data_IF_595408058179
#
_entry.id   IF_595408058179
#
_cell.length_a   1.000
_cell.length_b   1.000
_cell.length_c   1.000
_cell.angle_alpha   90.00
_cell.angle_beta   90.00
_cell.angle_gamma   90.00
#
_symmetry.space_group_name_H-M   'P 1'
#
loop_
_entity.id
_entity.type
_entity.pdbx_description
1 polymer ?
#
# COMPACT_ATOMS: atom_id res chain seq x y z
N UNK A 1 -1.60 -10.64 18.49
CA UNK A 1 -1.78 -9.94 17.61
C UNK A 1 -1.25 -8.23 18.08
N UNK A 2 -1.07 -7.51 16.83
CA UNK A 2 -0.37 -6.44 17.76
C UNK A 2 -1.08 -5.07 16.70
N UNK A 3 -1.39 -4.02 17.18
CA UNK A 3 -1.63 -2.55 16.46
C UNK A 3 -0.20 -2.02 16.85
N UNK A 4 0.12 -1.06 15.89
CA UNK A 4 1.46 -0.17 15.96
C UNK A 4 0.94 1.25 15.73
N UNK A 5 0.93 2.50 15.73
CA UNK A 5 0.90 3.41 15.37
C UNK A 5 1.72 4.25 15.32
N UNK A 6 2.71 4.87 14.00
CA UNK A 6 3.58 5.57 13.32
C UNK A 6 3.21 6.97 13.12
N UNK A 7 3.77 7.89 13.73
CA UNK A 7 3.55 9.56 13.36
C UNK A 7 4.61 10.06 12.54
N UNK A 8 4.40 10.10 11.30
CA UNK A 8 5.17 10.61 10.02
C UNK A 8 5.13 12.51 10.66
N UNK A 9 6.10 12.92 11.32
CA UNK A 9 5.97 14.44 11.36
C UNK A 9 6.59 15.18 9.87
N UNK A 10 7.13 14.54 9.37
CA UNK A 10 8.03 15.14 8.49
C UNK A 10 7.21 14.86 6.75
N UNK A 11 6.23 15.80 6.36
CA UNK A 11 5.44 15.86 5.61
C UNK A 11 6.33 17.28 4.60
N UNK A 12 6.85 17.14 3.35
CA UNK A 12 6.86 18.43 2.95
C UNK A 12 5.51 19.20 2.56
N UNK A 13 5.45 20.48 3.13
CA UNK A 13 4.28 21.46 3.43
C UNK A 13 3.49 21.67 1.90
N UNK A 14 4.14 20.87 0.47
CA UNK A 14 3.54 21.06 -0.87
C UNK A 14 3.87 19.50 -0.70
N UNK A 15 3.07 19.36 -2.14
CA UNK A 15 3.24 18.35 -3.39
C UNK A 15 4.20 18.28 -3.94
N UNK A 16 5.10 17.54 -4.28
CA UNK A 16 6.77 17.82 -4.52
C UNK A 16 6.59 17.06 -6.14
N UNK A 17 6.86 17.42 -6.47
CA UNK A 17 6.87 16.56 -8.37
C UNK A 17 8.44 15.86 -8.16
N UNK A 18 9.15 15.78 -7.08
CA UNK A 18 9.85 14.81 -6.44
C UNK A 18 10.02 13.37 -6.03
N UNK A 19 8.69 13.02 -5.72
CA UNK A 19 8.47 11.64 -5.26
C UNK A 19 7.63 11.28 -5.83
N UNK A 20 7.25 9.58 -5.78
CA UNK A 20 6.64 9.14 -6.08
C UNK A 20 5.20 8.39 -5.34
N UNK A 21 5.52 9.18 -3.89
CA UNK A 21 4.52 8.85 -2.98
C UNK A 21 3.28 9.63 -3.05
N UNK A 22 2.15 8.92 -2.91
CA UNK A 22 0.98 9.29 -3.44
C UNK A 22 0.36 10.57 -2.12
N UNK A 23 0.67 10.14 -1.06
CA UNK A 23 0.41 10.89 0.15
C UNK A 23 1.68 11.73 0.68
N UNK A 24 1.25 13.01 0.63
CA UNK A 24 2.43 13.58 1.54
C UNK A 24 2.26 14.88 2.17
N UNK A 25 0.97 14.41 2.67
CA UNK A 25 0.36 15.30 3.83
C UNK A 25 0.42 14.87 4.97
N UNK A 26 0.85 15.41 6.12
CA UNK A 26 0.80 14.90 7.40
C UNK A 26 0.27 13.83 8.19
N UNK A 27 0.35 12.87 8.36
CA UNK A 27 -0.58 11.60 8.88
C UNK A 27 -0.25 10.74 9.79
N UNK A 28 -0.61 9.98 10.48
CA UNK A 28 -0.44 8.80 11.03
C UNK A 28 -0.77 7.93 10.16
N UNK A 29 0.38 6.79 10.13
CA UNK A 29 0.53 5.31 10.00
C UNK A 29 0.06 4.17 11.07
N UNK A 30 -1.31 3.93 10.40
CA UNK A 30 -1.23 2.28 11.34
C UNK A 30 -1.13 1.17 10.93
N UNK A 31 -0.40 0.05 11.27
CA UNK A 31 -0.16 -1.14 11.42
C UNK A 31 -0.67 -1.98 11.75
N UNK A 32 -1.14 -2.71 11.32
CA UNK A 32 -2.31 -4.16 12.27
C UNK A 32 -1.45 -5.64 11.67
N UNK A 33 -0.50 -5.99 12.76
CA UNK A 33 -0.03 -7.37 12.76
C UNK A 33 -0.63 -8.78 13.03
N UNK A 34 -1.11 -9.18 12.33
CA UNK A 34 -1.63 -11.01 12.82
C UNK A 34 -0.64 -11.53 13.00
N UNK A 35 0.26 -11.71 14.12
CA UNK A 35 1.03 -12.72 14.50
C UNK A 35 0.31 -14.48 15.33
N UNK A 36 1.01 -15.13 15.28
CA UNK A 36 0.99 -16.32 15.40
C UNK A 36 1.92 -17.47 15.29
N UNK A 37 2.31 -17.59 17.01
CA UNK A 37 3.39 -18.62 17.36
C UNK A 37 3.58 -19.67 16.85
N UNK A 38 1.80 -20.55 16.28
CA UNK A 38 1.54 -22.07 15.69
C UNK A 38 1.12 -21.74 14.84
N UNK A 39 1.41 -22.38 13.41
CA UNK A 39 0.71 -22.56 12.03
C UNK A 39 -0.87 -22.30 11.87
N UNK A 40 -1.45 -23.39 13.26
CA UNK A 40 -2.59 -23.74 13.11
C UNK A 40 -3.65 -22.37 13.37
N UNK A 41 -3.31 -21.24 14.47
CA UNK A 41 -3.78 -20.11 14.17
C UNK A 41 -3.52 -19.01 13.28
N UNK A 42 -2.65 -19.31 11.93
CA UNK A 42 -2.61 -18.33 10.72
C UNK A 42 -3.61 -17.92 10.08
N UNK A 43 -4.80 -18.97 10.23
CA UNK A 43 -6.47 -18.32 10.12
C UNK A 43 -6.93 -17.45 10.57
N UNK A 44 -6.92 -17.89 12.12
CA UNK A 44 -7.24 -17.08 13.09
C UNK A 44 -6.39 -15.61 12.96
N UNK A 45 -5.04 -15.89 12.99
CA UNK A 45 -4.75 -14.05 12.70
C UNK A 45 -5.15 -13.32 11.67
N UNK A 46 -5.32 -14.13 10.63
CA UNK A 46 -5.30 -13.36 9.51
C UNK A 46 -7.13 -12.89 9.20
N UNK A 47 -8.24 -13.61 9.74
CA UNK A 47 -9.46 -12.78 10.04
C UNK A 47 -9.43 -11.96 10.81
N UNK A 48 -8.63 -11.67 11.88
CA UNK A 48 -8.65 -10.88 12.86
C UNK A 48 -8.37 -9.33 12.47
N UNK A 49 -7.23 -9.48 11.83
CA UNK A 49 -6.40 -8.32 10.82
C UNK A 49 -7.22 -8.28 9.93
N UNK A 50 -7.91 -8.89 8.94
CA UNK A 50 -8.94 -8.15 7.83
C UNK A 50 -10.19 -7.46 8.85
N UNK A 51 -11.02 -8.32 10.23
CA UNK A 51 -11.55 -7.34 10.88
C UNK A 51 -11.56 -6.20 11.05
N UNK A 52 -10.08 -6.39 11.38
CA UNK A 52 -10.06 -4.81 12.13
C UNK A 52 -9.67 -3.77 10.94
N UNK A 53 -8.85 -3.92 10.01
CA UNK A 53 -8.97 -3.20 8.40
C UNK A 53 -10.69 -2.85 8.38
N UNK A 54 -11.77 -3.75 8.18
CA UNK A 54 -13.08 -3.79 7.38
C UNK A 54 -13.78 -2.83 8.92
N UNK A 55 -13.30 -2.84 10.01
CA UNK A 55 -14.02 -2.18 11.20
C UNK A 55 -13.75 -0.57 11.12
N UNK A 56 -12.36 -0.33 10.84
CA UNK A 56 -12.02 0.88 10.41
C UNK A 56 -12.56 1.43 9.14
N UNK A 57 -12.78 0.79 8.02
CA UNK A 57 -13.35 1.03 6.90
C UNK A 57 -14.70 1.65 7.13
N UNK A 58 -15.36 1.74 8.21
CA UNK A 58 -17.22 1.72 8.90
C UNK A 58 -16.66 3.20 9.34
N UNK A 59 -15.88 3.91 9.84
CA UNK A 59 -15.54 4.97 10.89
C UNK A 59 -15.31 6.22 9.35
N UNK A 60 -15.73 7.06 10.39
CA UNK A 60 -15.91 8.37 9.75
C UNK A 60 -14.42 8.53 8.46
N UNK A 61 -15.21 8.58 7.49
CA UNK A 61 -13.70 8.53 6.18
C UNK A 61 -13.27 9.23 5.58
N UNK A 62 -13.19 10.72 6.07
CA UNK A 62 -12.46 12.14 5.79
C UNK A 62 -11.27 11.61 6.80
N UNK A 63 -10.75 11.27 7.89
CA UNK A 63 -9.84 10.84 8.00
C UNK A 63 -8.96 9.53 7.82
N UNK A 64 -9.25 9.18 7.07
CA UNK A 64 -8.80 7.84 6.42
C UNK A 64 -8.54 8.21 5.24
N UNK A 65 -7.19 8.23 5.13
CA UNK A 65 -6.09 7.60 3.58
C UNK A 65 -6.75 7.28 2.61
N UNK A 66 -6.90 7.71 1.16
CA UNK A 66 -7.19 5.95 0.30
C UNK A 66 -5.98 4.96 0.37
N UNK A 67 -4.91 5.23 1.07
CA UNK A 67 -3.67 4.66 0.79
C UNK A 67 -2.84 3.52 1.91
N UNK A 68 -2.12 3.08 1.42
CA UNK A 68 -1.42 2.14 2.17
C UNK A 68 0.04 2.24 1.33
N UNK A 69 1.31 2.44 2.62
CA UNK A 69 2.91 1.96 1.99
C UNK A 69 2.71 0.56 1.10
N UNK A 70 3.34 0.82 0.30
CA UNK A 70 3.71 -0.31 -0.49
C UNK A 70 4.73 -1.54 0.41
N UNK A 71 5.60 -1.05 1.23
CA UNK A 71 6.19 -2.05 1.98
C UNK A 71 5.56 -2.75 3.26
N UNK A 72 4.34 -2.60 2.93
CA UNK A 72 3.67 -2.71 4.62
C UNK A 72 2.33 -3.91 3.40
N UNK A 73 1.71 -3.40 2.49
CA UNK A 73 0.80 -3.78 1.88
C UNK A 73 0.96 -5.51 1.89
N UNK A 74 -0.08 -6.44 1.90
CA UNK A 74 0.38 -7.45 0.89
C UNK A 74 0.42 -7.81 -0.16
N UNK A 75 1.16 -8.21 -0.67
CA UNK A 75 1.44 -8.57 -2.10
C UNK A 75 0.37 -8.79 -2.67
N UNK A 76 -0.40 -8.17 -3.53
CA UNK A 76 -1.48 -8.88 -4.57
C UNK A 76 -0.49 -8.61 -6.20
N UNK A 77 -0.84 -10.29 -6.09
CA UNK A 77 -0.41 -10.63 -7.74
C UNK A 77 -1.69 -10.46 -8.67
N UNK A 78 -2.42 -10.06 -8.72
CA UNK A 78 -3.95 -9.76 -9.12
C UNK A 78 -4.14 -7.87 -9.43
N UNK A 79 -4.24 -7.39 -10.31
CA UNK A 79 -4.72 -5.83 -10.21
C UNK A 79 -6.48 -5.90 -9.64
N UNK A 80 -6.09 -4.93 -9.14
CA UNK A 80 -7.83 -4.58 -7.89
C UNK A 80 -7.26 -5.28 -6.47
N UNK A 81 -6.74 -5.98 -5.85
CA UNK A 81 -6.50 -6.56 -4.47
C UNK A 81 -5.54 -4.91 -3.62
N UNK A 82 -4.89 -4.60 -4.58
CA UNK A 82 -4.29 -3.47 -3.93
C UNK A 82 -3.59 -2.38 -5.13
N UNK A 83 -4.99 -1.26 -5.69
CA UNK A 83 -4.54 -0.93 -6.80
C UNK A 83 -3.78 0.52 -6.93
N UNK A 84 -2.39 0.33 -7.77
CA UNK A 84 -1.95 1.21 -7.96
C UNK A 84 -1.57 2.79 -7.58
N UNK A 85 -3.09 3.17 -7.72
CA UNK A 85 -3.20 5.03 -7.22
C UNK A 85 -3.66 4.96 -5.48
N UNK A 86 -3.76 3.24 -5.14
CA UNK A 86 -4.01 3.42 -4.04
C UNK A 86 -2.62 3.60 -3.42
N UNK A 87 -1.69 3.93 -3.78
CA UNK A 87 0.33 3.09 -3.66
C UNK A 87 0.34 4.74 -3.41
N UNK A 88 0.34 5.08 -5.13
CA UNK A 88 1.17 5.84 -6.05
C UNK A 88 0.27 7.23 -6.19
N UNK A 89 -1.15 7.15 -6.06
CA UNK A 89 -1.85 8.25 -6.20
C UNK A 89 -1.87 8.73 -8.01
N UNK A 90 -1.58 10.17 -7.55
CA UNK A 90 -1.64 10.38 -9.25
C UNK A 90 -0.08 10.00 -10.13
N UNK A 91 0.60 9.59 -9.53
CA UNK A 91 2.00 9.12 -10.05
C UNK A 91 2.37 8.08 -10.65
N UNK A 92 0.76 7.01 -10.85
CA UNK A 92 1.03 6.02 -11.44
C UNK A 92 1.37 5.74 -13.05
N UNK A 93 1.05 6.68 -13.82
CA UNK A 93 1.40 7.04 -15.21
C UNK A 93 2.92 6.99 -15.32
N UNK A 94 3.44 8.00 -14.05
CA UNK A 94 4.73 8.12 -14.54
C UNK A 94 5.54 6.72 -14.55
N UNK A 95 5.24 6.10 -13.42
CA UNK A 95 5.42 4.86 -12.78
C UNK A 95 5.80 3.55 -14.29
N UNK A 96 4.36 3.52 -15.05
CA UNK A 96 4.36 3.14 -16.38
C UNK A 96 5.10 3.23 -16.96
N UNK A 97 5.11 4.83 -17.33
CA UNK A 97 6.00 5.02 -18.14
C UNK A 97 7.46 4.46 -18.38
N UNK A 98 8.26 4.67 -16.88
CA UNK A 98 9.27 4.49 -16.59
C UNK A 98 9.74 2.84 -16.86
N UNK A 99 8.47 2.08 -16.30
CA UNK A 99 8.56 0.46 -16.45
C UNK A 99 8.89 0.24 -18.01
N UNK A 100 8.03 0.84 -18.81
CA UNK A 100 7.79 0.85 -20.02
C UNK A 100 9.36 1.28 -20.77
N UNK A 101 9.90 2.59 -20.41
CA UNK A 101 11.57 2.74 -20.94
C UNK A 101 12.47 1.89 -20.60
N UNK A 102 12.68 1.36 -19.10
CA UNK A 102 13.63 0.62 -18.54
C UNK A 102 13.92 -0.43 -18.66
N UNK A 103 12.73 -1.21 -18.12
CA UNK A 103 12.39 -2.79 -18.39
C UNK A 103 10.94 -3.06 -18.96
N UNK A 104 10.95 -2.83 -20.48
CA UNK A 104 10.24 -3.19 -21.28
C UNK A 104 10.09 -4.95 -21.81
N UNK A 105 11.64 -5.56 -21.48
CA UNK A 105 11.30 -7.15 -20.99
C UNK A 105 10.88 -7.66 -20.14
N UNK A 106 10.22 -6.97 -18.64
CA UNK A 106 10.20 -6.98 -17.41
C UNK A 106 11.43 -7.92 -16.72
N UNK A 107 12.67 -8.07 -16.80
CA UNK A 107 13.34 -8.41 -16.28
C UNK A 107 13.50 -8.01 -14.63
N UNK A 108 12.45 -7.11 -13.97
CA UNK A 108 12.59 -7.04 -12.67
C UNK A 108 11.11 -7.32 -12.63
N UNK A 109 10.65 -8.36 -12.06
CA UNK A 109 8.89 -8.90 -12.37
C UNK A 109 8.83 -9.43 -10.82
N UNK A 110 9.63 -9.02 -9.77
CA UNK A 110 9.32 -9.32 -8.86
C UNK A 110 8.75 -8.13 -7.95
N UNK A 111 8.30 -7.24 -8.30
CA UNK A 111 7.71 -5.91 -7.75
C UNK A 111 6.17 -6.23 -7.22
N UNK A 112 6.02 -5.79 -6.40
CA UNK A 112 4.59 -5.83 -5.67
C UNK A 112 4.06 -4.57 -5.30
N UNK A 113 2.76 -4.18 -6.32
CA UNK A 113 1.83 -4.43 -7.49
C UNK A 113 2.76 -4.65 -8.58
N UNK A 114 2.97 -6.16 -9.33
CA UNK A 114 3.59 -6.23 -10.88
C UNK A 114 3.27 -5.61 -11.27
N UNK A 115 4.02 -4.20 -12.21
CA UNK A 115 4.26 -3.26 -12.99
C UNK A 115 3.51 -3.51 -14.36
N UNK A 116 3.83 -4.91 -14.58
CA UNK A 116 3.57 -5.25 -16.46
C UNK A 116 2.26 -5.43 -16.43
N UNK A 117 1.51 -6.15 -15.55
CA UNK A 117 0.00 -6.13 -15.41
C UNK A 117 -0.93 -4.66 -15.59
N UNK A 118 -0.42 -3.54 -15.83
CA UNK A 118 -0.94 -2.23 -16.39
C UNK A 118 0.13 -1.39 -17.88
N UNK A 119 0.60 -2.45 -18.08
CA UNK A 119 1.28 -2.10 -18.88
C UNK A 119 0.53 -2.86 -20.74
N UNK A 120 -0.26 -1.84 -21.06
CA UNK A 120 -1.45 -1.78 -22.06
C UNK A 120 -0.17 -1.94 -23.03
#
# INVERSE_FOLDING_TARGET
MLFVIYEFNEAPTKPSNHSVFGTTEEHKMLETLGFALDINNRKLVIGWAESLLVGLGKTESIDLLPGTYMSIDRPALEPGRVALPKVYGPNVPALIALKKEYDSADVFSYDLPQLQNYIQ
#
